data_IF_696522709562
#
_entry.id   IF_696522709562
#
_cell.length_a   1.000
_cell.length_b   1.000
_cell.length_c   1.000
_cell.angle_alpha   90.00
_cell.angle_beta   90.00
_cell.angle_gamma   90.00
#
_symmetry.space_group_name_H-M   'P 1'
#
loop_
_entity.id
_entity.type
_entity.pdbx_description
1 polymer ?
#
# COMPACT_ATOMS: atom_id res chain seq x y z
N UNK A 1 -8.30 -2.35 16.30
CA UNK A 1 -7.13 -3.22 16.11
C UNK A 1 -6.62 -2.15 14.75
N UNK A 2 -5.19 -2.14 14.79
CA UNK A 2 -4.20 -1.54 13.90
C UNK A 2 -4.54 -2.24 12.89
N UNK A 3 -4.67 -2.04 11.21
CA UNK A 3 -4.03 -3.10 10.03
C UNK A 3 -3.44 -1.82 9.16
N UNK A 4 -2.38 -2.30 8.52
CA UNK A 4 -1.68 -2.22 7.21
C UNK A 4 -2.46 -2.27 5.98
N UNK A 5 -2.90 -1.68 5.26
CA UNK A 5 -3.13 -2.16 3.70
C UNK A 5 -2.27 -1.65 2.90
N UNK A 6 -1.58 -2.99 2.39
CA UNK A 6 -0.50 -3.29 1.44
C UNK A 6 -1.16 -2.83 0.04
N UNK A 7 -1.17 -1.71 -0.65
CA UNK A 7 -1.66 -1.59 -1.79
C UNK A 7 -0.63 -1.91 -2.74
N UNK A 8 -0.95 -2.92 -3.82
CA UNK A 8 0.18 -3.55 -4.42
C UNK A 8 -0.74 -2.74 -6.27
N UNK A 9 0.22 -2.38 -6.80
CA UNK A 9 -0.21 -2.60 -8.55
C UNK A 9 0.56 -2.94 -9.23
N UNK A 10 0.47 -3.56 -10.75
CA UNK A 10 1.08 -4.31 -11.48
C UNK A 10 1.15 -3.01 -12.44
N UNK A 11 2.91 -2.45 -12.38
CA UNK A 11 3.27 -1.47 -13.19
C UNK A 11 3.56 -1.16 -14.48
N UNK A 12 3.23 -2.31 -15.42
CA UNK A 12 3.03 -2.55 -16.37
C UNK A 12 1.60 -2.64 -16.89
N UNK A 13 0.48 -2.55 -16.47
CA UNK A 13 -0.67 -2.42 -16.35
C UNK A 13 -1.17 -0.75 -15.88
N UNK A 14 -0.21 -0.48 -15.57
CA UNK A 14 -0.27 1.31 -14.78
C UNK A 14 0.67 2.12 -15.75
N UNK A 15 1.41 1.81 -16.16
CA UNK A 15 2.03 2.45 -17.69
C UNK A 15 0.95 2.41 -18.77
N UNK A 16 0.43 1.72 -18.95
CA UNK A 16 -1.02 2.03 -19.58
C UNK A 16 -2.15 2.49 -19.60
N UNK A 17 -1.98 3.16 -18.64
CA UNK A 17 -3.27 3.87 -18.39
C UNK A 17 -2.65 5.45 -18.63
N UNK A 18 -4.30 5.61 -19.40
CA UNK A 18 -4.37 7.68 -19.25
C UNK A 18 -3.95 7.93 -18.23
N UNK A 19 -3.77 9.54 -17.94
CA UNK A 19 -3.53 10.39 -16.94
C UNK A 19 -4.69 10.01 -16.75
N UNK A 20 -6.01 10.43 -16.78
CA UNK A 20 -7.20 10.09 -16.81
C UNK A 20 -7.70 9.29 -15.40
N UNK A 21 -7.02 8.38 -16.20
CA UNK A 21 -7.83 6.80 -15.24
C UNK A 21 -6.91 6.95 -14.25
N UNK A 22 -5.49 7.18 -14.04
CA UNK A 22 -4.54 7.18 -12.96
C UNK A 22 -4.99 8.36 -12.04
N UNK A 23 -5.42 9.48 -12.28
CA UNK A 23 -6.26 9.97 -11.49
C UNK A 23 -7.25 10.05 -10.82
N UNK A 24 -8.50 9.01 -11.35
CA UNK A 24 -9.36 8.36 -11.24
C UNK A 24 -9.17 7.36 -10.19
N UNK A 25 -7.69 6.82 -10.14
CA UNK A 25 -7.27 5.63 -9.24
C UNK A 25 -7.58 6.56 -7.96
N UNK A 26 -6.61 7.30 -7.85
CA UNK A 26 -5.67 8.11 -6.87
C UNK A 26 -7.01 8.86 -5.83
N UNK A 27 -7.86 9.71 -7.17
CA UNK A 27 -9.26 10.23 -6.48
C UNK A 27 -9.80 9.80 -5.66
N UNK A 28 -10.09 8.57 -5.96
CA UNK A 28 -11.08 7.38 -5.32
C UNK A 28 -10.19 6.50 -4.27
N UNK A 29 -9.41 6.49 -4.20
CA UNK A 29 -8.05 6.54 -2.91
C UNK A 29 -8.36 7.54 -2.15
N UNK A 30 -8.33 8.31 -2.38
CA UNK A 30 -8.32 9.64 -1.51
C UNK A 30 -9.57 9.81 -0.90
N UNK A 31 -10.89 9.96 -1.60
CA UNK A 31 -12.05 9.61 -1.40
C UNK A 31 -12.66 8.94 -0.20
N UNK A 32 -11.75 7.50 -0.09
CA UNK A 32 -11.83 6.95 0.99
C UNK A 32 -11.26 6.86 1.86
N UNK A 33 -10.09 7.94 1.90
CA UNK A 33 -8.69 8.04 3.03
C UNK A 33 -9.88 9.55 3.80
N UNK A 34 -10.55 10.22 2.74
CA UNK A 34 -11.60 11.21 3.47
C UNK A 34 -12.73 10.49 4.50
N UNK A 35 -13.34 9.47 4.14
CA UNK A 35 -14.25 9.14 4.68
C UNK A 35 -13.87 8.12 5.99
N UNK A 36 -12.55 7.56 5.87
CA UNK A 36 -12.69 7.17 7.27
C UNK A 36 -11.74 7.82 7.68
N UNK A 37 -11.16 9.33 7.61
CA UNK A 37 -11.07 10.41 8.50
C UNK A 37 -11.72 10.65 9.45
N UNK A 38 -13.25 10.77 8.66
CA UNK A 38 -14.23 11.58 9.34
C UNK A 38 -14.62 10.49 10.19
N UNK A 39 -14.25 8.85 9.80
CA UNK A 39 -14.80 8.03 10.95
C UNK A 39 -14.00 7.93 12.12
N UNK A 40 -12.48 8.73 12.46
CA UNK A 40 -12.03 8.36 13.07
C UNK A 40 -10.85 7.10 12.44
N UNK A 41 -10.94 6.50 11.95
CA UNK A 41 -10.61 5.26 11.17
C UNK A 41 -8.65 5.34 10.63
N UNK A 42 -8.67 6.64 9.77
CA UNK A 42 -7.50 6.77 9.27
C UNK A 42 -6.47 7.24 9.78
N UNK A 43 -5.21 6.57 9.72
CA UNK A 43 -4.20 7.37 10.92
C UNK A 43 -3.05 7.68 9.79
N UNK A 44 -2.92 7.01 8.67
CA UNK A 44 -1.86 7.30 8.04
C UNK A 44 -2.14 6.69 6.61
N UNK A 45 -1.25 7.55 5.25
CA UNK A 45 -1.31 6.61 4.15
C UNK A 45 -0.29 7.40 3.44
N UNK A 46 -0.30 6.82 2.20
CA UNK A 46 0.56 7.93 0.72
C UNK A 46 0.44 6.98 -0.05
N UNK A 47 0.46 7.26 -1.33
CA UNK A 47 1.10 6.59 -2.59
C UNK A 47 2.33 6.40 -2.44
N UNK A 48 3.33 5.53 -3.27
CA UNK A 48 4.75 5.70 -3.37
C UNK A 48 4.56 6.03 -4.96
N UNK A 49 6.06 6.03 -5.16
CA UNK A 49 6.59 6.04 -6.57
C UNK A 49 6.58 4.47 -7.31
N UNK A 50 7.02 4.36 -8.43
CA UNK A 50 7.24 3.07 -9.16
C UNK A 50 8.51 2.79 -8.72
N UNK A 51 8.64 1.24 -8.38
CA UNK A 51 9.83 0.35 -7.78
C UNK A 51 10.76 1.00 -8.62
N UNK A 52 11.41 1.58 -9.55
CA UNK A 52 12.38 1.81 -10.15
C UNK A 52 12.64 3.27 -9.45
N UNK A 53 12.24 3.89 -8.39
CA UNK A 53 12.66 5.16 -7.64
C UNK A 53 12.96 4.22 -6.68
N UNK A 54 12.82 2.79 -6.06
CA UNK A 54 13.17 2.43 -4.72
C UNK A 54 14.83 2.01 -4.84
N UNK A 55 15.44 2.39 -3.91
CA UNK A 55 16.99 1.70 -3.48
C UNK A 55 16.49 0.67 -1.81
N UNK A 56 17.60 -0.85 -2.40
CA UNK A 56 17.28 -1.41 -1.43
C UNK A 56 18.80 -1.56 -0.91
N UNK A 57 18.61 -1.79 0.56
CA UNK A 57 19.96 -1.84 1.68
C UNK A 57 19.86 -3.18 2.36
N UNK A 58 21.05 -3.91 1.77
CA UNK A 58 21.65 -4.72 2.66
C UNK A 58 22.59 -4.63 3.49
N UNK A 59 22.74 -5.36 4.84
CA UNK A 59 24.45 -5.60 5.36
C UNK A 59 24.79 -7.26 5.18
N UNK A 60 26.03 -7.61 4.81
CA UNK A 60 26.14 -8.74 4.40
C UNK A 60 27.63 -8.21 4.91
N UNK A 61 28.45 -9.37 5.79
CA UNK A 61 29.52 -9.41 6.32
C UNK A 61 30.03 -7.83 6.68
N UNK A 62 29.31 -7.40 7.67
CA UNK A 62 29.65 -6.01 7.99
C UNK A 62 29.67 -5.04 7.11
N UNK A 63 29.10 -5.19 6.04
CA UNK A 63 29.29 -4.15 4.77
C UNK A 63 27.43 -3.83 4.45
N UNK A 64 27.81 -2.78 3.86
CA UNK A 64 26.84 -2.35 3.61
C UNK A 64 26.70 -2.12 2.01
N UNK A 65 25.49 -3.01 1.27
CA UNK A 65 25.14 -3.14 0.18
C UNK A 65 23.87 -2.12 -0.39
N UNK A 66 23.98 -1.22 -1.24
CA UNK A 66 22.88 -0.21 -1.63
C UNK A 66 22.89 -0.53 -3.41
N UNK A 67 21.43 -1.47 -3.51
CA UNK A 67 20.67 -1.23 -5.07
C UNK A 67 19.67 -0.63 -5.25
N UNK A 68 19.69 0.15 -6.51
CA UNK A 68 18.84 0.52 -7.28
C UNK A 68 17.45 -0.42 -7.60
N UNK A 69 16.59 -0.14 -7.38
CA UNK A 69 15.05 -0.96 -7.51
C UNK A 69 14.98 -1.59 -6.09
N UNK A 70 13.52 -2.36 -5.99
CA UNK A 70 13.12 -2.72 -5.25
C UNK A 70 13.61 -4.21 -5.10
N UNK A 71 13.80 -4.55 -3.53
CA UNK A 71 14.31 -6.01 -2.94
C UNK A 71 13.95 -7.76 -4.21
N UNK A 72 13.00 -7.09 -4.86
CA UNK A 72 12.53 -8.20 -5.69
C UNK A 72 11.88 -7.69 -7.17
N UNK A 73 12.21 -8.41 -7.66
CA UNK A 73 10.97 -8.00 -9.15
C UNK A 73 10.02 -8.90 -9.40
N UNK A 74 8.51 -8.17 -9.06
CA UNK A 74 7.47 -9.23 -9.19
C UNK A 74 6.37 -8.10 -10.06
N UNK A 75 5.65 -8.96 -10.66
CA UNK A 75 4.78 -8.25 -11.38
C UNK A 75 3.92 -7.17 -10.74
N UNK A 76 3.30 -7.55 -9.10
CA UNK A 76 2.71 -6.59 -8.56
C UNK A 76 3.70 -6.26 -7.73
N UNK A 77 4.00 -4.92 -8.14
CA UNK A 77 4.86 -3.81 -6.66
C UNK A 77 3.85 -3.44 -5.55
N UNK A 78 4.31 -3.26 -4.44
CA UNK A 78 4.05 -2.15 -3.57
C UNK A 78 3.97 -0.60 -3.83
N UNK A 79 2.25 0.26 -3.98
CA UNK A 79 2.09 1.50 -4.67
C UNK A 79 1.75 2.19 -3.96
N UNK A 80 1.75 2.01 -2.67
CA UNK A 80 0.90 2.54 -1.40
C UNK A 80 0.60 2.13 -0.44
N UNK A 81 0.12 2.82 0.60
CA UNK A 81 -0.46 1.89 2.01
C UNK A 81 -1.51 2.85 2.52
N UNK A 82 -1.95 2.35 3.35
CA UNK A 82 -3.05 2.98 4.62
C UNK A 82 -2.50 1.96 5.86
N UNK A 83 -2.93 2.97 6.79
CA UNK A 83 -2.75 2.46 8.06
C UNK A 83 -4.18 2.92 8.81
N UNK A 84 -4.91 1.48 9.19
CA UNK A 84 -6.40 2.21 9.53
C UNK A 84 -6.45 1.50 11.07
N UNK A 85 -7.60 1.62 11.95
CA UNK A 85 -7.73 1.35 13.03
C UNK A 85 -9.16 0.90 12.86
N UNK A 86 -9.47 -0.06 13.34
CA UNK A 86 -11.35 -0.87 12.83
C UNK A 86 -11.50 -1.61 13.80
N UNK A 87 -12.31 -2.23 14.56
CA UNK A 87 -12.39 -3.50 14.85
C UNK A 87 -11.99 -4.50 15.03
N UNK A 88 -12.21 -5.37 13.89
CA UNK A 88 -11.79 -6.14 13.44
C UNK A 88 -11.75 -6.57 12.06
N UNK A 89 -11.20 -7.51 11.16
CA UNK A 89 -10.40 -8.25 10.26
C UNK A 89 -11.63 -8.17 9.25
N UNK A 90 -13.16 -7.99 9.38
CA UNK A 90 -13.96 -7.91 8.19
C UNK A 90 -13.69 -6.74 8.14
N UNK A 91 -14.00 -6.01 9.13
CA UNK A 91 -13.98 -4.22 8.79
C UNK A 91 -12.97 -3.85 8.06
N UNK A 92 -11.55 -4.59 7.99
CA UNK A 92 -10.67 -4.22 7.53
C UNK A 92 -10.45 -4.50 6.14
N UNK A 93 -11.07 -5.93 5.51
CA UNK A 93 -11.02 -6.47 4.36
C UNK A 93 -12.10 -5.45 3.53
N UNK A 94 -13.45 -5.36 4.38
CA UNK A 94 -14.84 -4.25 3.78
C UNK A 94 -13.95 -2.84 2.91
N UNK A 95 -13.01 -2.30 4.01
CA UNK A 95 -12.35 -1.52 3.77
C UNK A 95 -11.31 -1.34 2.28
N UNK A 96 -10.72 -2.64 2.61
CA UNK A 96 -9.63 -3.26 1.36
C UNK A 96 -10.20 -3.37 0.25
N UNK A 97 -11.52 -3.77 0.59
CA UNK A 97 -12.44 -3.81 -0.94
C UNK A 97 -13.01 -2.84 -1.86
N UNK A 98 -12.93 -1.29 -0.97
CA UNK A 98 -13.47 -0.39 -1.56
C UNK A 98 -11.59 0.77 -2.32
N UNK A 99 -10.49 -0.38 -1.92
CA UNK A 99 -9.45 0.31 -3.02
C UNK A 99 -9.70 0.57 -4.40
N UNK A 100 -9.23 1.52 -4.75
CA UNK A 100 -9.60 1.16 -6.48
C UNK A 100 -8.54 0.08 -6.90
N UNK A 101 -7.36 -0.19 -6.28
CA UNK A 101 -6.35 -0.86 -7.14
C UNK A 101 -6.74 -2.57 -6.96
N UNK A 102 -7.82 -2.78 -5.96
CA UNK A 102 -8.11 -4.19 -5.64
C UNK A 102 -8.30 -4.69 -6.07
N UNK A 103 -9.67 -3.71 -7.58
CA UNK A 103 -9.96 -4.17 -8.64
C UNK A 103 -9.49 -5.05 -10.24
N UNK A 104 -7.69 -4.69 -9.89
CA UNK A 104 -7.02 -5.08 -10.78
C UNK A 104 -5.44 -5.37 -10.03
N UNK A 105 -5.67 -5.37 -9.13
CA UNK A 105 -3.89 -5.58 -7.93
C UNK A 105 -4.66 -6.22 -6.82
N UNK A 106 -4.00 -6.19 -6.25
CA UNK A 106 -4.06 -6.73 -5.02
C UNK A 106 -3.77 -5.57 -3.47
N UNK A 107 -4.59 -5.75 -2.80
CA UNK A 107 -4.44 -5.12 -1.15
C UNK A 107 -4.29 -6.22 -0.12
N UNK A 108 -3.05 -6.46 0.28
CA UNK A 108 -2.98 -7.18 0.95
C UNK A 108 -3.44 -6.35 2.76
N UNK A 109 -3.19 -7.14 3.62
CA UNK A 109 -4.20 -6.56 5.27
C UNK A 109 -4.09 -7.51 5.85
N UNK A 110 -2.63 -6.61 6.88
CA UNK A 110 -1.97 -7.13 7.77
C UNK A 110 -2.18 -6.65 9.11
N UNK A 111 -2.42 -7.25 10.33
CA UNK A 111 -2.45 -6.49 11.39
C UNK A 111 -1.43 -6.26 11.84
N UNK A 112 -1.48 -4.83 12.45
CA UNK A 112 -0.17 -4.58 13.17
C UNK A 112 0.08 -5.39 14.47
N UNK A 113 1.23 -5.64 14.48
CA UNK A 113 1.72 -5.68 16.68
C UNK A 113 1.45 -5.12 17.19
N UNK A 114 0.47 -4.89 18.15
CA UNK A 114 0.50 -3.94 19.56
C UNK A 114 1.47 -5.37 20.38
N UNK A 115 1.52 -3.92 20.93
CA UNK A 115 2.56 -4.76 22.81
C UNK A 115 3.93 -5.12 22.66
N UNK A 116 4.36 -6.04 23.86
CA UNK A 116 5.68 -6.23 23.29
C UNK A 116 5.97 -7.37 22.40
N UNK A 117 7.18 -7.27 22.06
CA UNK A 117 7.69 -8.56 20.90
C UNK A 117 7.20 -10.22 22.27
N UNK A 118 7.07 -11.35 21.43
CA UNK A 118 6.52 -12.50 22.05
C UNK A 118 8.15 -13.14 21.61
#
# INVERSE_FOLDING_TARGET
MKYMLLICRDEEAWAKLSTAERQDVYGGTLKLAEELTARGQYLAGSPLHLSSAATSVRIREGKQLVTDGPFAETREQLGGYMLIDVPDLDDAIAIASRVPLARTSTVEVRPVREGPPS
#
